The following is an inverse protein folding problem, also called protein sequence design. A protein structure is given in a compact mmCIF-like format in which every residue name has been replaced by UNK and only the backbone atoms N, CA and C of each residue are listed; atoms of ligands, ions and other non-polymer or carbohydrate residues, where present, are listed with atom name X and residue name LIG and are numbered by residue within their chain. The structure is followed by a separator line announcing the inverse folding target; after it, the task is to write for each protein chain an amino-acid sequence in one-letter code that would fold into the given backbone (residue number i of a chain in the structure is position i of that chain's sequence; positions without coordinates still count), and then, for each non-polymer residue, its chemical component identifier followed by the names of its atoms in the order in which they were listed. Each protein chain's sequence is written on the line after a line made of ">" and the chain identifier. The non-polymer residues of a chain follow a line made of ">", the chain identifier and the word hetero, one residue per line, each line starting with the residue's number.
data_IF_117626068660
#
_entry.id   IF_117626068660
#
_cell.length_a   1.000
_cell.length_b   1.000
_cell.length_c   1.000
_cell.angle_alpha   90.00
_cell.angle_beta   90.00
_cell.angle_gamma   90.00
#
_symmetry.space_group_name_H-M   'P 1'
#
loop_
_entity.id
_entity.type
_entity.pdbx_description
1 polymer ?
#
# COMPACT_ATOMS: atom_id res chain seq x y z
N UNK A 1 -53.10 -63.65 -8.27
CA UNK A 1 -53.80 -62.08 -8.83
C UNK A 1 -54.35 -61.91 -7.48
N UNK A 2 -54.03 -60.31 -7.40
CA UNK A 2 -52.76 -59.36 -7.82
C UNK A 2 -52.42 -58.49 -7.01
N UNK A 3 -51.28 -58.46 -6.58
CA UNK A 3 -50.29 -57.09 -6.82
C UNK A 3 -50.63 -56.09 -5.85
N UNK A 4 -49.46 -55.42 -5.74
CA UNK A 4 -49.24 -53.91 -4.63
C UNK A 4 -50.15 -52.88 -5.28
N UNK A 5 -50.35 -52.10 -4.44
CA UNK A 5 -49.92 -50.87 -4.57
C UNK A 5 -49.94 -49.98 -3.11
N UNK A 6 -48.54 -49.47 -2.00
CA UNK A 6 -47.74 -48.39 -2.56
C UNK A 6 -48.22 -47.45 -1.89
N UNK A 7 -47.18 -47.14 -0.60
CA UNK A 7 -46.61 -45.97 -0.42
C UNK A 7 -47.51 -44.50 -0.54
N UNK A 8 -47.60 -43.64 0.00
CA UNK A 8 -47.32 -42.12 0.33
C UNK A 8 -47.15 -42.15 1.59
N UNK A 9 -45.70 -41.99 2.50
CA UNK A 9 -45.51 -41.27 3.67
C UNK A 9 -44.68 -40.63 3.02
N UNK A 10 -45.56 -39.26 2.91
CA UNK A 10 -44.64 -38.36 2.47
C UNK A 10 -43.17 -37.73 3.06
N UNK A 11 -42.16 -38.52 2.74
CA UNK A 11 -40.90 -38.19 3.34
C UNK A 11 -41.01 -36.66 3.43
N UNK A 12 -40.62 -35.79 5.04
CA UNK A 12 -40.82 -34.38 5.30
C UNK A 12 -39.49 -34.24 4.72
N UNK A 13 -38.83 -32.90 4.19
CA UNK A 13 -37.94 -32.69 3.27
C UNK A 13 -36.74 -32.31 4.43
N UNK A 14 -35.98 -33.31 4.50
CA UNK A 14 -34.70 -32.92 5.93
C UNK A 14 -34.48 -31.68 5.55
N UNK A 15 -33.76 -31.20 6.86
CA UNK A 15 -34.07 -29.14 6.45
C UNK A 15 -32.29 -29.97 6.05
N UNK A 16 -32.32 -28.98 4.71
CA UNK A 16 -30.88 -29.33 3.67
C UNK A 16 -29.75 -28.67 5.42
N UNK A 17 -29.02 -29.28 5.52
CA UNK A 17 -27.68 -29.10 6.59
C UNK A 17 -27.06 -27.91 5.57
N UNK A 18 -26.97 -26.61 6.26
CA UNK A 18 -26.22 -25.76 5.43
C UNK A 18 -24.45 -26.19 6.02
N UNK A 19 -24.24 -25.37 4.72
CA UNK A 19 -22.81 -26.30 4.49
C UNK A 19 -22.03 -25.79 6.03
N UNK A 20 -21.43 -26.20 6.50
CA UNK A 20 -20.90 -25.98 8.27
C UNK A 20 -19.30 -26.13 7.78
N UNK A 21 -18.79 -25.17 7.03
CA UNK A 21 -17.53 -24.77 6.80
C UNK A 21 -17.62 -24.06 8.46
N UNK A 22 -15.87 -23.81 8.98
CA UNK A 22 -15.53 -23.42 10.37
C UNK A 22 -15.96 -21.97 9.72
N UNK A 23 -16.57 -21.85 10.55
CA UNK A 23 -17.11 -20.19 11.20
C UNK A 23 -16.12 -19.52 12.24
N UNK A 24 -14.71 -20.03 12.08
CA UNK A 24 -13.64 -19.06 12.43
C UNK A 24 -14.45 -17.08 12.70
N UNK A 25 -14.97 -16.90 13.38
CA UNK A 25 -14.66 -16.02 13.67
C UNK A 25 -13.83 -15.03 13.46
N UNK A 26 -13.66 -13.80 13.06
CA UNK A 26 -12.68 -12.96 13.35
C UNK A 26 -12.56 -12.73 15.11
N UNK A 27 -11.30 -12.83 15.65
CA UNK A 27 -10.89 -12.79 16.64
C UNK A 27 -10.01 -11.24 17.26
N UNK A 28 -10.21 -10.88 18.50
CA UNK A 28 -9.52 -10.02 19.06
C UNK A 28 -7.70 -9.98 18.64
N UNK A 29 -7.40 -11.08 18.70
CA UNK A 29 -6.23 -11.18 18.24
C UNK A 29 -5.76 -11.00 16.74
N UNK A 30 -6.84 -11.43 16.17
CA UNK A 30 -6.80 -11.42 14.93
C UNK A 30 -6.56 -9.60 14.19
N UNK A 31 -7.42 -8.56 14.94
CA UNK A 31 -7.52 -7.68 14.79
C UNK A 31 -6.23 -7.11 15.38
N UNK A 32 -5.85 -7.40 16.44
CA UNK A 32 -4.26 -6.79 16.64
C UNK A 32 -3.40 -7.25 15.55
N UNK A 33 -2.94 -8.87 15.75
CA UNK A 33 -2.23 -8.89 14.07
C UNK A 33 -2.57 -8.18 12.62
N UNK A 34 -3.20 -7.62 12.55
CA UNK A 34 -4.30 -6.79 11.22
C UNK A 34 -3.42 -5.39 11.84
N UNK A 35 -3.71 -4.81 12.89
CA UNK A 35 -3.23 -3.69 13.42
C UNK A 35 -1.50 -3.46 13.55
N UNK A 36 -0.71 -4.50 13.89
CA UNK A 36 0.44 -4.65 13.69
C UNK A 36 1.39 -4.94 12.58
N UNK A 37 0.69 -5.60 11.37
CA UNK A 37 1.35 -5.47 10.33
C UNK A 37 0.76 -3.80 9.39
N UNK A 38 0.10 -2.88 9.77
CA UNK A 38 -0.22 -1.70 9.52
C UNK A 38 0.78 -0.78 10.05
N UNK A 39 1.05 -1.11 11.15
CA UNK A 39 2.04 -0.48 11.78
C UNK A 39 3.54 -0.88 11.26
N UNK A 40 3.65 -1.47 10.99
CA UNK A 40 5.13 -2.19 10.03
C UNK A 40 5.27 -1.39 8.90
N UNK A 41 3.87 -1.20 8.04
CA UNK A 41 3.95 -0.76 6.82
C UNK A 41 4.22 0.83 6.82
N UNK A 42 3.96 1.47 8.39
CA UNK A 42 4.47 2.39 8.70
C UNK A 42 5.72 2.86 8.95
N UNK A 43 6.42 1.88 9.40
CA UNK A 43 8.07 2.13 9.26
C UNK A 43 9.06 2.21 8.11
N UNK A 44 9.25 2.91 7.43
CA UNK A 44 9.91 3.05 6.18
C UNK A 44 11.44 2.30 6.09
N UNK A 45 11.80 2.59 7.11
CA UNK A 45 13.35 1.89 7.14
C UNK A 45 13.01 0.05 7.98
N UNK A 46 11.90 -0.07 8.34
CA UNK A 46 11.81 -1.98 8.55
C UNK A 46 11.24 -2.95 7.58
N UNK A 47 11.99 -4.04 7.22
CA UNK A 47 11.92 -4.46 5.72
C UNK A 47 11.61 -6.50 6.61
N UNK A 48 10.58 -7.01 5.37
CA UNK A 48 10.06 -8.23 6.00
C UNK A 48 11.49 -8.89 6.21
N UNK A 49 12.47 -9.15 5.48
CA UNK A 49 13.80 -10.00 5.90
C UNK A 49 14.69 -9.42 6.97
N UNK A 50 14.30 -8.74 7.59
CA UNK A 50 14.75 -8.11 8.99
C UNK A 50 13.84 -8.48 10.46
N UNK A 51 12.98 -8.82 10.00
CA UNK A 51 11.43 -9.02 10.98
C UNK A 51 11.04 -10.23 10.66
N UNK A 52 10.80 -11.32 11.34
CA UNK A 52 9.99 -12.73 11.57
C UNK A 52 8.89 -12.29 11.66
N UNK A 53 8.10 -11.45 12.27
CA UNK A 53 6.45 -11.04 12.83
C UNK A 53 6.07 -10.68 11.42
N UNK A 54 6.59 -9.76 11.14
CA UNK A 54 6.55 -8.77 9.82
C UNK A 54 6.53 -9.77 8.70
N UNK A 55 7.45 -10.55 8.32
CA UNK A 55 7.61 -11.50 7.34
C UNK A 55 6.36 -12.67 7.62
N UNK A 56 6.05 -13.10 8.91
CA UNK A 56 4.93 -14.37 9.04
C UNK A 56 3.27 -13.13 8.86
N UNK A 57 3.75 -11.96 9.36
CA UNK A 57 1.97 -11.41 9.03
C UNK A 57 1.77 -11.03 7.46
N UNK A 58 2.38 -10.91 6.87
CA UNK A 58 2.83 -10.52 5.55
C UNK A 58 2.28 -11.92 5.19
N UNK A 59 2.92 -12.99 5.13
CA UNK A 59 2.58 -14.71 4.84
C UNK A 59 1.03 -14.41 4.69
N UNK A 60 0.36 -14.43 6.14
CA UNK A 60 -0.53 -14.62 6.22
C UNK A 60 -1.82 -13.47 5.66
N UNK A 61 -1.36 -12.52 5.61
CA UNK A 61 -1.59 -11.61 4.70
C UNK A 61 -2.05 -11.93 3.03
N UNK A 62 -1.31 -13.13 2.66
CA UNK A 62 -1.74 -13.52 1.28
C UNK A 62 -1.86 -15.09 1.38
N UNK A 63 -2.05 -15.37 2.34
CA UNK A 63 -2.46 -17.02 2.57
C UNK A 63 -3.87 -16.93 2.43
N UNK A 64 -4.26 -16.12 4.03
CA UNK A 64 -5.72 -15.95 4.56
C UNK A 64 -6.50 -14.18 4.17
N UNK A 65 -7.51 -14.69 3.21
CA UNK A 65 -8.36 -13.70 2.50
C UNK A 65 -8.97 -13.25 3.88
N UNK A 66 -9.45 -13.42 4.92
CA UNK A 66 -9.86 -12.87 5.66
C UNK A 66 -9.08 -11.86 6.41
N UNK A 67 -7.94 -12.36 6.56
CA UNK A 67 -7.48 -11.89 7.60
C UNK A 67 -6.43 -10.37 6.62
N UNK A 68 -6.56 -10.85 5.27
CA UNK A 68 -6.23 -9.59 4.41
C UNK A 68 -6.91 -8.38 4.40
N UNK A 69 -8.87 -8.40 4.23
CA UNK A 69 -9.66 -7.76 4.39
C UNK A 69 -9.74 -6.89 5.59
N UNK A 70 -9.53 -7.65 6.95
CA UNK A 70 -9.28 -7.07 8.09
C UNK A 70 -7.73 -6.09 8.45
N UNK A 71 -6.97 -6.39 7.72
CA UNK A 71 -5.88 -5.63 7.90
C UNK A 71 -6.10 -3.91 6.77
N UNK A 72 -6.61 -4.39 5.58
CA UNK A 72 -7.30 -3.40 4.56
C UNK A 72 -8.21 -2.64 5.54
N UNK A 73 -9.43 -3.15 6.14
CA UNK A 73 -10.02 -2.72 6.71
C UNK A 73 -9.41 -1.59 8.45
N UNK A 74 -8.51 -2.04 8.84
CA UNK A 74 -7.71 -0.83 9.65
C UNK A 74 -6.97 -0.09 9.06
N UNK A 75 -5.84 -0.37 7.71
CA UNK A 75 -5.69 0.77 6.93
C UNK A 75 -6.40 1.50 6.36
N UNK A 76 -7.62 1.47 6.09
CA UNK A 76 -8.98 2.32 5.78
C UNK A 76 -9.36 3.08 6.96
N UNK A 77 -9.48 2.57 7.78
CA UNK A 77 -9.71 2.95 9.88
C UNK A 77 -9.31 4.44 9.65
N UNK A 78 -7.46 4.31 9.30
CA UNK A 78 -6.63 5.22 9.49
C UNK A 78 -6.52 6.53 8.67
N UNK A 79 -7.12 6.39 7.27
CA UNK A 79 -7.17 6.56 6.00
C UNK A 79 -5.92 6.90 5.64
N UNK A 80 -5.61 5.31 5.79
CA UNK A 80 -4.25 4.51 5.01
C UNK A 80 -4.92 3.96 3.37
N UNK A 81 -4.11 4.09 2.13
CA UNK A 81 -4.42 3.72 1.19
C UNK A 81 -3.24 2.37 1.30
N UNK A 82 -3.73 1.29 1.07
CA UNK A 82 -2.85 0.02 0.52
C UNK A 82 -2.05 -0.46 -0.61
N UNK A 83 -0.59 0.40 -0.79
CA UNK A 83 -0.40 0.76 -2.67
C UNK A 83 0.06 -0.83 -2.79
N UNK A 84 0.98 -1.44 -2.36
CA UNK A 84 1.68 -2.69 -2.76
C UNK A 84 1.74 -3.45 -1.28
N UNK A 85 1.72 -4.77 -0.94
CA UNK A 85 1.79 -5.94 -0.41
C UNK A 85 2.50 -6.88 -1.23
N UNK A 86 4.12 -7.07 -0.71
CA UNK A 86 4.97 -8.04 -1.12
C UNK A 86 5.83 -8.55 -0.10
N UNK A 87 6.59 -9.67 -0.29
CA UNK A 87 7.59 -9.72 0.27
C UNK A 87 8.97 -9.20 0.47
N UNK A 88 9.21 -8.24 -0.91
CA UNK A 88 9.78 -7.30 -0.88
C UNK A 88 9.89 -6.36 -0.28
N UNK A 89 8.79 -5.59 -0.60
CA UNK A 89 8.40 -4.09 -0.30
C UNK A 89 7.86 -4.10 1.30
N UNK A 90 7.42 -5.54 2.12
CA UNK A 90 6.03 -4.93 2.67
C UNK A 90 4.76 -4.96 2.77
N UNK A 91 4.38 -4.28 3.70
CA UNK A 91 2.83 -3.17 2.97
C UNK A 91 2.86 -1.92 3.13
N UNK A 92 3.18 -1.63 1.50
CA UNK A 92 3.51 -0.04 1.29
C UNK A 92 2.19 0.82 1.32
N UNK A 93 2.39 1.62 2.26
CA UNK A 93 0.91 2.53 2.65
C UNK A 93 1.38 3.88 2.43
N UNK A 94 -0.09 4.65 1.78
CA UNK A 94 -0.03 5.80 1.48
C UNK A 94 -1.05 6.37 2.67
N UNK A 95 -1.08 8.06 2.99
CA UNK A 95 -2.19 8.48 3.51
C UNK A 95 -2.85 9.15 2.49
N UNK A 96 -4.41 8.62 2.65
CA UNK A 96 -5.45 9.49 1.87
C UNK A 96 -5.35 11.22 2.01
N UNK A 97 -6.19 11.78 1.45
CA UNK A 97 -6.02 13.06 1.30
C UNK A 97 -6.56 14.06 2.62
N UNK A 98 -7.45 12.98 3.30
CA UNK A 98 -8.38 13.31 4.39
C UNK A 98 -7.61 12.80 5.42
N UNK A 99 -6.64 11.78 5.30
CA UNK A 99 -6.48 11.05 7.00
C UNK A 99 -5.26 12.10 7.61
N UNK A 100 -5.22 11.77 8.88
CA UNK A 100 -4.39 12.73 10.05
C UNK A 100 -2.89 12.08 9.42
N UNK A 101 -2.27 11.02 8.79
CA UNK A 101 -1.23 11.38 8.52
C UNK A 101 -0.60 11.92 7.09
N UNK A 102 -1.76 12.53 6.34
CA UNK A 102 -1.76 13.46 5.48
C UNK A 102 -0.58 14.34 5.78
N UNK A 103 0.56 14.66 5.08
CA UNK A 103 1.39 16.00 4.81
C UNK A 103 0.43 17.11 3.96
N UNK A 104 -0.25 17.82 4.81
CA UNK A 104 -0.75 18.63 3.86
C UNK A 104 0.47 19.90 3.13
N UNK A 105 -0.31 20.91 2.08
CA UNK A 105 0.77 21.29 0.99
C UNK A 105 1.55 22.84 2.33
N UNK A 106 0.40 23.24 2.70
CA UNK A 106 -0.01 24.22 3.32
C UNK A 106 0.95 24.40 4.75
N UNK A 107 0.99 23.06 5.82
CA UNK A 107 2.16 22.92 6.79
C UNK A 107 3.24 23.23 6.38
N UNK A 108 3.43 21.89 4.65
CA UNK A 108 5.21 21.96 4.14
C UNK A 108 5.10 23.46 4.05
N UNK A 109 5.56 24.26 3.31
CA UNK A 109 5.24 25.52 2.71
C UNK A 109 5.66 26.52 3.81
N UNK A 110 4.51 26.08 5.08
CA UNK A 110 5.12 27.09 6.26
C UNK A 110 6.43 26.79 7.17
N UNK A 111 6.98 25.43 6.70
CA UNK A 111 8.43 25.24 7.37
C UNK A 111 9.47 25.14 6.41
N UNK A 112 8.92 25.34 5.12
CA UNK A 112 10.51 25.15 4.07
C UNK A 112 10.90 25.99 3.97
N UNK A 113 9.64 27.17 3.96
CA UNK A 113 10.67 28.32 2.70
C UNK A 113 9.95 30.07 3.98
N UNK A 114 11.28 29.96 4.09
CA UNK A 114 11.09 31.13 5.19
C UNK A 114 11.43 32.60 4.45
N UNK A 115 12.10 32.82 3.37
CA UNK A 115 11.64 33.80 2.35
C UNK A 115 11.84 33.46 0.57
N UNK A 116 11.67 34.19 -0.42
CA UNK A 116 11.27 33.93 -1.49
C UNK A 116 12.58 33.38 -2.05
N UNK A 117 13.65 33.31 -2.25
CA UNK A 117 14.77 32.16 -2.18
C UNK A 117 14.57 31.18 -2.18
N UNK A 118 14.15 30.28 -1.08
CA UNK A 118 13.70 29.08 -0.15
C UNK A 118 12.87 28.72 -1.08
N UNK A 119 11.91 29.41 -1.34
CA UNK A 119 10.69 29.26 -1.98
C UNK A 119 10.88 28.93 -3.48
N UNK A 120 11.44 29.57 -4.17
CA UNK A 120 12.29 29.55 -5.66
C UNK A 120 13.09 28.39 -5.55
N UNK A 121 13.60 27.51 -4.89
CA UNK A 121 15.23 26.65 -4.95
C UNK A 121 14.06 25.58 -4.14
N UNK A 122 13.26 25.40 -3.66
CA UNK A 122 12.05 24.60 -3.21
C UNK A 122 10.74 24.03 -4.56
N UNK A 123 10.52 24.78 -5.53
CA UNK A 123 9.87 24.68 -6.60
C UNK A 123 10.77 24.23 -7.45
N UNK A 124 12.18 24.25 -7.81
CA UNK A 124 12.97 24.07 -8.38
C UNK A 124 13.47 22.42 -8.33
N UNK A 125 13.39 22.45 -6.94
CA UNK A 125 13.69 21.06 -6.37
C UNK A 125 12.67 19.74 -6.60
N UNK A 126 11.38 20.61 -6.28
CA UNK A 126 10.12 19.67 -6.55
C UNK A 126 9.83 19.64 -8.32
N UNK A 127 10.34 20.81 -9.18
CA UNK A 127 10.13 20.66 -10.58
C UNK A 127 11.23 19.17 -11.20
N UNK A 128 12.51 19.38 -10.94
CA UNK A 128 13.18 18.24 -10.86
C UNK A 128 12.89 16.73 -10.54
N UNK A 129 12.44 16.40 -9.14
CA UNK A 129 11.54 15.34 -8.64
C UNK A 129 10.48 14.67 -9.79
N UNK A 130 10.06 15.56 -10.32
CA UNK A 130 8.82 15.46 -10.87
C UNK A 130 9.53 14.94 -12.60
N UNK A 131 10.54 15.91 -12.83
CA UNK A 131 11.10 15.62 -14.22
C UNK A 131 12.13 14.51 -13.90
N UNK A 132 12.84 14.28 -12.95
CA UNK A 132 13.36 12.57 -12.79
C UNK A 132 12.86 11.39 -12.75
N UNK A 133 11.46 11.36 -12.13
CA UNK A 133 10.52 10.90 -11.69
C UNK A 133 9.34 9.97 -13.29
N UNK A 134 9.11 10.89 -13.92
CA UNK A 134 8.87 10.33 -15.45
C UNK A 134 9.83 9.59 -16.17
N UNK A 135 9.02 8.04 -16.07
CA UNK A 135 10.29 7.62 -17.19
C UNK A 135 10.33 7.85 -18.73
N UNK A 136 11.60 8.00 -19.10
CA UNK A 136 11.53 8.25 -20.58
C UNK A 136 11.17 6.76 -21.38
N UNK A 137 10.92 7.03 -22.74
CA UNK A 137 10.56 6.35 -23.64
C UNK A 137 11.42 5.01 -23.47
N UNK A 138 13.05 4.78 -23.00
CA UNK A 138 13.72 3.59 -23.07
C UNK A 138 13.72 3.20 -22.09
N UNK A 139 13.30 4.08 -20.85
CA UNK A 139 13.44 3.55 -19.41
C UNK A 139 11.83 2.17 -19.35
N UNK A 140 10.70 2.52 -20.42
CA UNK A 140 9.39 2.10 -20.49
C UNK A 140 9.86 0.38 -21.40
N UNK A 141 10.49 0.45 -22.04
CA UNK A 141 11.14 -0.67 -22.39
C UNK A 141 11.88 -1.60 -21.93
N UNK A 142 12.49 -1.18 -20.80
CA UNK A 142 13.46 -2.27 -19.43
C UNK A 142 12.24 -2.28 -18.61
N UNK A 143 11.85 -3.94 -18.61
CA UNK A 143 11.07 -4.62 -17.24
C UNK A 143 11.91 -4.42 -16.09
N UNK A 144 13.04 -4.42 -15.98
CA UNK A 144 13.95 -4.15 -14.91
C UNK A 144 14.45 -2.79 -14.49
N UNK A 145 13.92 -1.49 -15.04
CA UNK A 145 14.16 -0.74 -14.88
C UNK A 145 13.02 0.18 -13.81
N UNK A 146 13.62 0.89 -12.44
CA UNK A 146 13.66 1.16 -11.32
C UNK A 146 14.31 2.61 -11.11
N UNK A 147 12.75 3.58 -11.48
CA UNK A 147 13.64 4.93 -11.22
C UNK A 147 13.36 4.86 -9.98
N UNK A 148 15.07 5.84 -9.56
CA UNK A 148 15.46 5.99 -8.41
C UNK A 148 15.70 7.35 -7.77
N UNK A 149 14.88 8.43 -7.64
CA UNK A 149 15.03 9.60 -7.12
C UNK A 149 15.83 9.40 -5.83
N UNK A 150 16.84 10.56 -5.74
CA UNK A 150 18.20 10.99 -4.68
C UNK A 150 18.29 12.26 -4.24
N UNK A 151 18.11 12.58 -3.57
CA UNK A 151 18.64 13.96 -3.12
C UNK A 151 19.79 14.58 -4.12
N UNK A 152 20.99 14.26 -3.64
CA UNK A 152 22.57 14.06 -4.48
C UNK A 152 22.20 13.57 -5.98
N UNK A 153 20.85 13.20 -6.63
CA UNK A 153 20.58 13.07 -7.89
C UNK A 153 19.91 14.43 -8.59
N UNK A 154 18.99 15.19 -7.48
CA UNK A 154 17.85 16.07 -7.32
C UNK A 154 19.09 16.92 -7.98
N UNK A 155 19.92 17.19 -6.68
CA UNK A 155 20.89 18.59 -7.00
C UNK A 155 21.99 18.36 -8.27
N UNK A 156 22.64 17.64 -8.04
CA UNK A 156 23.31 17.16 -9.97
C UNK A 156 22.40 17.63 -10.85
N UNK A 157 20.94 17.00 -10.99
CA UNK A 157 20.08 17.28 -12.56
C UNK A 157 19.77 18.83 -12.51
N UNK A 158 19.60 19.44 -10.72
CA UNK A 158 19.58 20.95 -11.16
C UNK A 158 20.87 21.89 -12.02
N UNK A 159 22.01 21.58 -11.15
CA UNK A 159 23.05 22.26 -11.76
C UNK A 159 23.58 21.88 -12.94
N UNK A 160 23.13 20.55 -13.39
CA UNK A 160 23.58 20.71 -14.86
C UNK A 160 22.31 21.21 -15.86
N UNK A 161 21.10 21.24 -15.46
CA UNK A 161 20.39 22.29 -15.84
C UNK A 161 19.89 23.58 -16.53
N UNK A 162 20.88 24.38 -15.15
CA UNK A 162 21.34 25.71 -15.21
C UNK A 162 22.74 25.96 -16.27
N UNK A 163 23.95 25.06 -15.82
CA UNK A 163 24.75 24.80 -16.81
C UNK A 163 24.61 24.80 -18.23
N UNK A 164 23.84 24.04 -18.91
CA UNK A 164 23.15 24.20 -20.29
C UNK A 164 22.38 24.90 -20.49
N UNK A 165 21.51 25.80 -19.71
CA UNK A 165 21.10 27.28 -20.01
C UNK A 165 22.06 28.30 -20.24
N UNK A 166 22.73 28.32 -18.98
CA UNK A 166 23.67 29.19 -19.39
C UNK A 166 24.51 29.22 -20.63
N UNK A 167 24.96 27.86 -21.48
CA UNK A 167 25.54 27.65 -22.90
C UNK A 167 24.60 28.39 -23.93
N UNK A 168 23.50 28.42 -23.57
CA UNK A 168 22.74 29.28 -24.82
C UNK A 168 22.61 30.34 -24.81
N UNK A 169 22.80 31.06 -23.89
CA UNK A 169 22.72 32.27 -23.73
C UNK A 169 23.44 33.18 -24.12
#
# INVERSE_FOLDING_TARGET
>A
MTEYDAVDDAAQPEPAEAPSGPAGGVTPADAADAARLVSFGLQPKLLPARDVEYAELLRRYRDEPAFARLADAVAAGLGLIVLEVSTRAGMAVTAAEDSVFAVRMGDYARRAASDSADRFLHGLAHLSVAAMAFPRPEDLADDGYIGRVTVNGVDAFVRQACARLEERA
#
